data_IF_569147059401
#
_entry.id   IF_569147059401
#
_cell.length_a   1.000
_cell.length_b   1.000
_cell.length_c   1.000
_cell.angle_alpha   90.00
_cell.angle_beta   90.00
_cell.angle_gamma   90.00
#
_symmetry.space_group_name_H-M   'P 1'
#
loop_
_entity.id
_entity.type
_entity.pdbx_description
1 polymer ?
#
# COMPACT_ATOMS: atom_id res chain seq x y z
N UNK A 1 -10.96 -22.73 1.11
CA UNK A 1 -10.24 -22.45 2.10
C UNK A 1 -10.64 -20.81 3.07
N UNK A 2 -10.90 -21.06 3.77
CA UNK A 2 -11.61 -19.75 4.43
C UNK A 2 -9.97 -18.82 4.94
N UNK A 3 -10.45 -17.73 4.80
CA UNK A 3 -9.27 -16.46 5.18
C UNK A 3 -9.18 -16.61 6.66
N UNK A 4 -8.12 -16.50 7.43
CA UNK A 4 -8.21 -16.47 8.84
C UNK A 4 -7.42 -14.88 8.60
N UNK A 5 -8.26 -14.19 9.84
CA UNK A 5 -7.27 -12.79 9.40
C UNK A 5 -6.03 -12.81 10.33
N UNK A 6 -6.03 -13.62 10.89
CA UNK A 6 -4.90 -14.11 12.10
C UNK A 6 -3.31 -14.73 11.39
N UNK A 7 -3.36 -14.77 10.23
CA UNK A 7 -2.65 -15.41 9.38
C UNK A 7 -1.43 -14.40 9.00
N UNK A 8 -2.33 -13.46 8.72
CA UNK A 8 -2.12 -12.28 7.72
C UNK A 8 -0.11 -11.95 8.63
N UNK A 9 0.55 -11.99 7.63
CA UNK A 9 2.08 -11.33 7.81
C UNK A 9 2.31 -10.69 6.57
N UNK A 10 3.29 -9.59 7.82
CA UNK A 10 4.19 -8.93 7.05
C UNK A 10 5.15 -9.32 6.12
N UNK A 11 4.16 -8.40 4.33
CA UNK A 11 5.44 -9.10 3.36
C UNK A 11 4.10 -9.99 2.37
N UNK A 12 3.01 -10.03 3.32
CA UNK A 12 1.46 -11.10 2.64
C UNK A 12 1.55 -9.76 1.38
N UNK A 13 1.23 -10.57 -0.29
CA UNK A 13 0.55 -9.94 -0.95
C UNK A 13 -0.50 -10.06 -1.78
N UNK A 14 -1.48 -9.51 -1.84
CA UNK A 14 -2.48 -9.61 -2.31
C UNK A 14 -3.27 -8.96 -3.76
N UNK A 15 -3.45 -9.77 -4.62
CA UNK A 15 -4.01 -9.68 -5.91
C UNK A 15 -5.33 -9.30 -6.15
N UNK A 16 -5.85 -8.15 -6.22
CA UNK A 16 -7.35 -7.67 -6.59
C UNK A 16 -7.64 -8.07 -7.96
N UNK A 17 -8.81 -8.33 -8.35
CA UNK A 17 -9.89 -9.04 -9.47
C UNK A 17 -9.52 -7.97 -10.72
N UNK A 18 -9.10 -6.85 -10.06
CA UNK A 18 -9.27 -5.58 -10.61
C UNK A 18 -7.68 -5.16 -11.26
N UNK A 19 -6.43 -5.91 -11.04
CA UNK A 19 -5.28 -5.70 -11.11
C UNK A 19 -4.75 -5.04 -10.08
N UNK A 20 -5.67 -4.45 -9.02
CA UNK A 20 -4.52 -4.02 -7.43
C UNK A 20 -4.22 -4.44 -6.69
N UNK A 21 -3.15 -4.06 -6.71
CA UNK A 21 -1.84 -4.82 -5.70
C UNK A 21 -1.92 -4.60 -4.73
N UNK A 22 -2.15 -5.14 -3.38
CA UNK A 22 -1.86 -4.79 -1.98
C UNK A 22 -0.86 -5.44 -1.53
N UNK A 23 -0.09 -5.23 -0.47
CA UNK A 23 0.99 -5.78 0.52
C UNK A 23 0.93 -5.05 1.74
N UNK A 24 0.96 -6.23 2.69
CA UNK A 24 1.12 -6.06 4.00
C UNK A 24 2.47 -5.42 4.24
N UNK A 25 2.75 -3.80 4.69
CA UNK A 25 3.82 -3.73 5.30
C UNK A 25 3.96 -3.89 6.78
N UNK A 26 2.93 -3.72 7.42
CA UNK A 26 3.35 -3.38 9.11
C UNK A 26 1.96 -4.20 9.59
N UNK A 27 1.96 -4.69 11.07
CA UNK A 27 0.76 -5.55 11.90
C UNK A 27 1.49 -4.69 12.74
N UNK A 28 0.26 -3.85 13.82
CA UNK A 28 0.07 -3.04 14.84
C UNK A 28 -1.28 -3.19 15.58
N UNK A 29 -0.94 -3.13 16.65
CA UNK A 29 -2.17 -3.04 17.78
C UNK A 29 -3.55 -3.62 17.08
N UNK A 30 -3.40 -4.53 16.38
CA UNK A 30 -4.65 -5.87 15.97
C UNK A 30 -4.82 -5.55 14.53
N UNK A 31 -4.42 -4.12 14.16
CA UNK A 31 -4.45 -3.59 12.85
C UNK A 31 -3.11 -4.32 11.68
N UNK A 32 -4.33 -4.08 10.33
CA UNK A 32 -2.97 -4.50 9.47
C UNK A 32 -2.38 -3.35 8.75
N UNK A 33 -1.73 -3.01 8.29
CA UNK A 33 -1.53 -1.42 7.61
C UNK A 33 -0.95 -2.46 6.03
N UNK A 34 -1.77 -1.68 5.30
CA UNK A 34 -1.25 -1.76 3.82
C UNK A 34 -1.09 -0.70 3.22
N UNK A 35 0.02 -1.21 1.94
CA UNK A 35 -0.11 -0.17 0.55
C UNK A 35 -0.72 -0.59 -0.33
N UNK A 36 -1.71 -0.11 -1.16
CA UNK A 36 -2.30 -0.25 -2.51
C UNK A 36 -1.87 0.42 -3.48
N UNK A 37 -1.35 -0.39 -4.54
CA UNK A 37 -0.59 0.59 -5.93
C UNK A 37 -2.19 -0.44 -6.67
N UNK A 38 -2.48 0.69 -7.50
CA UNK A 38 -3.56 0.81 -8.51
C UNK A 38 -2.58 0.32 -10.08
N UNK A 39 -3.41 -0.02 -10.86
CA UNK A 39 -2.81 -0.29 -12.46
C UNK A 39 -2.70 1.14 -12.99
N UNK A 40 -3.54 1.89 -12.80
CA UNK A 40 -3.55 2.96 -13.56
C UNK A 40 -4.70 4.07 -12.94
N UNK A 41 -5.00 5.41 -13.09
CA UNK A 41 -5.54 6.32 -12.23
C UNK A 41 -7.07 6.29 -12.43
N UNK A 42 -7.60 5.63 -13.47
CA UNK A 42 -8.71 4.96 -13.72
C UNK A 42 -9.83 4.34 -12.12
N UNK A 43 -8.79 3.09 -12.35
CA UNK A 43 -9.03 2.32 -11.51
C UNK A 43 -8.25 2.44 -10.22
N UNK A 44 -7.90 3.60 -9.75
CA UNK A 44 -7.47 4.68 -8.44
C UNK A 44 -9.01 5.08 -8.30
N UNK A 45 -9.30 5.94 -9.55
CA UNK A 45 -10.67 6.56 -8.98
C UNK A 45 -12.05 5.88 -8.77
N UNK A 46 -11.86 4.73 -9.36
CA UNK A 46 -13.31 3.52 -8.72
C UNK A 46 -12.93 3.02 -7.52
N UNK A 47 -11.56 2.71 -7.08
CA UNK A 47 -11.02 2.01 -5.91
C UNK A 47 -11.39 2.98 -4.90
N UNK A 48 -11.42 4.28 -4.85
CA UNK A 48 -11.97 5.35 -4.00
C UNK A 48 -13.13 5.88 -3.67
N UNK A 49 -14.18 5.70 -5.40
CA UNK A 49 -14.74 6.32 -5.41
C UNK A 49 -16.16 6.22 -4.56
N UNK A 50 -16.04 4.73 -3.47
CA UNK A 50 -16.73 4.90 -2.09
C UNK A 50 -15.75 5.07 -0.62
N UNK A 51 -14.59 5.64 -0.83
CA UNK A 51 -13.86 5.79 -0.33
C UNK A 51 -14.24 7.06 0.88
N UNK A 52 -14.55 7.20 2.15
CA UNK A 52 -14.66 8.64 2.83
C UNK A 52 -13.00 9.17 2.98
N UNK A 53 -12.54 10.47 2.23
CA UNK A 53 -11.38 10.77 2.33
C UNK A 53 -11.15 11.59 3.67
N UNK A 54 -10.27 11.33 4.46
CA UNK A 54 -10.05 11.63 6.13
C UNK A 54 -9.10 12.43 6.13
N UNK A 55 -8.44 12.91 4.97
CA UNK A 55 -7.18 14.57 5.23
C UNK A 55 -6.07 13.38 4.62
N UNK A 56 -4.37 14.43 5.59
CA UNK A 56 -3.28 13.68 5.02
C UNK A 56 -2.53 13.55 6.29
N UNK A 57 -1.68 12.43 6.28
CA UNK A 57 -0.91 12.39 7.38
C UNK A 57 0.29 12.88 7.32
N UNK A 58 0.88 14.06 7.90
CA UNK A 58 1.42 15.11 7.95
C UNK A 58 2.69 13.99 8.09
N UNK A 59 3.43 13.62 8.83
CA UNK A 59 4.33 12.38 9.17
C UNK A 59 4.52 12.00 7.92
N UNK A 60 3.55 11.35 6.90
CA UNK A 60 4.14 10.86 6.17
C UNK A 60 4.41 12.05 4.83
N UNK A 61 3.74 13.03 4.55
CA UNK A 61 3.75 13.75 3.47
C UNK A 61 4.97 14.90 3.82
N UNK A 62 5.73 14.74 5.02
CA UNK A 62 6.68 14.97 5.03
C UNK A 62 8.30 14.38 4.41
N UNK A 63 7.85 13.03 4.27
CA UNK A 63 9.00 11.77 3.91
C UNK A 63 9.03 12.25 2.26
N UNK A 64 10.62 12.16 2.47
CA UNK A 64 11.13 12.67 0.64
C UNK A 64 10.61 11.53 -0.25
N UNK A 65 10.39 12.30 -1.53
CA UNK A 65 10.07 11.77 -3.15
C UNK A 65 11.03 10.33 -3.24
N UNK A 66 9.75 9.53 -3.69
CA UNK A 66 10.80 8.09 -4.08
C UNK A 66 11.90 7.94 -4.64
N UNK A 67 12.13 9.11 -5.53
CA UNK A 67 13.39 9.72 -6.56
C UNK A 67 14.55 9.89 -5.61
N UNK A 68 14.52 10.81 -3.95
CA UNK A 68 15.40 10.38 -3.40
C UNK A 68 15.44 9.35 -2.83
N UNK A 69 15.09 8.60 -2.74
CA UNK A 69 16.02 6.99 -2.51
C UNK A 69 16.45 6.49 -3.76
N UNK A 70 16.54 6.62 -5.03
CA UNK A 70 17.48 6.73 -5.93
C UNK A 70 18.81 6.59 -5.64
N UNK A 71 19.32 5.48 -5.47
CA UNK A 71 20.92 5.61 -5.26
C UNK A 71 21.43 5.73 -6.71
N UNK A 72 21.88 6.51 -6.64
CA UNK A 72 22.66 6.94 -8.24
C UNK A 72 23.87 5.97 -8.28
N UNK A 73 23.55 4.85 -9.22
CA UNK A 73 24.29 3.68 -9.67
C UNK A 73 25.44 3.07 -8.61
N UNK A 74 25.09 1.98 -7.72
CA UNK A 74 26.53 1.15 -7.32
C UNK A 74 27.26 1.00 -8.21
N UNK A 75 28.15 1.55 -7.45
CA UNK A 75 29.62 1.42 -8.13
C UNK A 75 29.99 0.14 -6.92
N UNK A 76 29.80 -1.20 -7.33
CA UNK A 76 31.00 -2.00 -6.75
C UNK A 76 31.38 -3.10 -7.63
#
# INVERSE_FOLDING_TARGET
MTYDPEDTSKGDEYRHPDGTREVVFALADGRVLTVKEYPDDESFDDGVADATYVGVEDDIADLPDASSFEVDGAEE
#
